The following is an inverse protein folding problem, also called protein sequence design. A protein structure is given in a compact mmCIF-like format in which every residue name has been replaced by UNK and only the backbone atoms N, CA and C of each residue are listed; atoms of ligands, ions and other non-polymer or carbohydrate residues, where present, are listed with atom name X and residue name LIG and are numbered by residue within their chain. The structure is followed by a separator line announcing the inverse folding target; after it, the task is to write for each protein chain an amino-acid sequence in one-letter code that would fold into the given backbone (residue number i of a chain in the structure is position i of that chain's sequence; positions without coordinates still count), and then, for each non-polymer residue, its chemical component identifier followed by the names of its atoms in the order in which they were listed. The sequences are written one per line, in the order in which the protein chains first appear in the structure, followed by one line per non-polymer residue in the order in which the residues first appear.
data_IF_183632771978
#
_entry.id   IF_183632771978
#
_cell.length_a   1.000
_cell.length_b   1.000
_cell.length_c   1.000
_cell.angle_alpha   90.00
_cell.angle_beta   90.00
_cell.angle_gamma   90.00
#
_symmetry.space_group_name_H-M   'P 1'
#
loop_
_entity.id
_entity.type
_entity.pdbx_description
1 polymer ?
#
# COMPACT_ATOMS: atom_id res chain seq x y z
N UNK A 1 -26.85 22.24 -51.96
CA UNK A 1 -25.88 21.54 -51.23
C UNK A 1 -26.30 20.71 -50.10
N UNK A 2 -27.69 20.17 -49.68
CA UNK A 2 -28.46 19.96 -48.54
C UNK A 2 -28.11 18.22 -48.70
N UNK A 3 -28.05 17.39 -49.95
CA UNK A 3 -28.03 16.10 -49.90
C UNK A 3 -26.56 15.42 -49.99
N UNK A 4 -24.86 16.06 -49.93
CA UNK A 4 -23.66 15.95 -50.08
C UNK A 4 -23.49 15.94 -48.02
N UNK A 5 -24.44 16.75 -47.56
CA UNK A 5 -24.30 17.06 -45.77
C UNK A 5 -24.93 15.91 -44.89
N UNK A 6 -26.30 15.41 -45.83
CA UNK A 6 -26.73 14.30 -45.19
C UNK A 6 -25.98 12.87 -45.33
N UNK A 7 -25.34 12.67 -46.44
CA UNK A 7 -24.59 11.54 -47.01
C UNK A 7 -23.18 11.24 -45.85
N UNK A 8 -22.28 12.63 -45.73
CA UNK A 8 -21.84 12.78 -44.36
C UNK A 8 -21.81 12.05 -43.28
N UNK A 9 -23.14 12.83 -43.18
CA UNK A 9 -23.12 12.21 -41.42
C UNK A 9 -23.57 10.76 -41.23
N UNK A 10 -24.66 10.17 -42.74
CA UNK A 10 -24.60 8.89 -42.61
C UNK A 10 -23.37 8.21 -42.31
N UNK A 11 -22.73 8.70 -43.10
CA UNK A 11 -21.31 7.75 -43.65
C UNK A 11 -20.01 7.30 -41.90
N UNK A 12 -20.58 8.87 -41.06
CA UNK A 12 -20.03 8.82 -40.12
C UNK A 12 -20.85 7.87 -38.98
N UNK A 13 -22.05 8.09 -38.70
CA UNK A 13 -22.89 6.90 -37.90
C UNK A 13 -23.11 5.49 -38.28
N UNK A 14 -22.05 5.40 -39.43
CA UNK A 14 -22.17 4.46 -40.33
C UNK A 14 -20.99 3.63 -39.53
N UNK A 15 -19.54 4.16 -39.43
CA UNK A 15 -18.38 4.36 -38.74
C UNK A 15 -18.50 4.12 -37.82
N UNK A 16 -19.02 4.99 -36.91
CA UNK A 16 -19.24 4.55 -34.86
C UNK A 16 -20.32 3.45 -35.04
N UNK A 17 -21.02 2.70 -35.65
CA UNK A 17 -21.63 1.51 -35.52
C UNK A 17 -20.88 0.72 -35.65
N UNK A 18 -19.77 0.93 -36.75
CA UNK A 18 -18.83 -0.63 -37.18
C UNK A 18 -17.58 -0.66 -35.68
N UNK A 19 -17.23 0.55 -35.62
CA UNK A 19 -16.41 0.55 -34.12
C UNK A 19 -16.82 0.11 -33.37
N UNK A 20 -18.02 0.27 -32.54
CA UNK A 20 -18.87 -0.45 -31.14
C UNK A 20 -19.33 -0.97 -31.73
N UNK A 21 -19.56 -1.88 -32.77
CA UNK A 21 -19.84 -3.47 -32.89
C UNK A 21 -18.39 -4.29 -32.59
N UNK A 22 -17.24 -3.43 -33.26
CA UNK A 22 -15.94 -4.50 -33.39
C UNK A 22 -15.09 -4.30 -31.40
N UNK A 23 -15.54 -2.81 -30.91
CA UNK A 23 -15.19 -3.01 -29.64
C UNK A 23 -16.08 -4.23 -28.78
N UNK A 24 -17.35 -4.11 -29.24
CA UNK A 24 -18.46 -5.47 -28.15
C UNK A 24 -17.80 -6.57 -28.40
N UNK A 25 -17.64 -7.22 -29.93
CA UNK A 25 -16.96 -8.28 -30.19
C UNK A 25 -15.73 -8.38 -29.83
N UNK A 26 -14.79 -7.17 -29.68
CA UNK A 26 -13.23 -7.48 -29.04
C UNK A 26 -13.09 -8.05 -27.15
N UNK A 27 -14.22 -7.37 -26.51
CA UNK A 27 -14.50 -7.08 -25.36
C UNK A 27 -15.14 -8.86 -25.29
N UNK A 28 -16.06 -9.27 -26.25
CA UNK A 28 -16.46 -10.40 -25.91
C UNK A 28 -15.53 -11.48 -26.28
N UNK A 29 -14.44 -11.10 -27.19
CA UNK A 29 -13.18 -12.11 -27.40
C UNK A 29 -12.40 -12.33 -26.27
N UNK A 30 -12.61 -11.06 -25.86
CA UNK A 30 -11.31 -11.15 -24.68
C UNK A 30 -11.73 -11.89 -23.01
N UNK A 31 -13.13 -11.45 -23.00
CA UNK A 31 -13.89 -11.99 -21.71
C UNK A 31 -15.14 -13.37 -22.00
N UNK A 32 -15.08 -13.52 -23.24
CA UNK A 32 -15.59 -14.93 -23.18
C UNK A 32 -14.55 -16.05 -22.67
N UNK A 33 -14.81 -16.86 -21.91
CA UNK A 33 -14.37 -17.64 -20.98
C UNK A 33 -14.07 -19.16 -22.24
N UNK A 34 -13.02 -18.86 -23.08
CA UNK A 34 -12.39 -20.29 -23.89
C UNK A 34 -13.69 -21.30 -23.72
N UNK A 35 -14.14 -21.83 -24.28
CA UNK A 35 -14.95 -23.00 -24.28
C UNK A 35 -13.74 -23.72 -24.70
N UNK A 36 -13.13 -24.70 -23.91
CA UNK A 36 -11.93 -25.68 -24.04
C UNK A 36 -12.90 -26.96 -25.21
N UNK A 37 -11.92 -26.90 -25.95
CA UNK A 37 -12.79 -28.00 -26.94
C UNK A 37 -11.53 -29.10 -26.49
N UNK A 38 -12.21 -30.13 -25.89
CA UNK A 38 -12.09 -31.54 -25.70
C UNK A 38 -11.35 -32.25 -26.16
N UNK A 39 -10.28 -32.62 -26.42
CA UNK A 39 -9.29 -33.86 -27.16
C UNK A 39 -8.06 -33.77 -26.43
N UNK A 40 -8.84 -35.26 -25.78
CA UNK A 40 -7.79 -36.23 -24.87
C UNK A 40 -6.09 -35.79 -25.29
N UNK A 41 -5.38 -35.69 -24.10
CA UNK A 41 -4.32 -36.41 -23.55
C UNK A 41 -3.53 -36.45 -22.06
N UNK A 42 -4.13 -37.54 -21.41
CA UNK A 42 -3.88 -37.87 -20.23
C UNK A 42 -2.54 -37.28 -19.77
N UNK A 43 -2.21 -36.73 -18.86
CA UNK A 43 -1.15 -36.81 -17.78
C UNK A 43 -0.46 -35.33 -17.58
N UNK A 44 -1.47 -34.38 -17.31
CA UNK A 44 -1.27 -33.25 -15.87
C UNK A 44 -2.07 -33.18 -15.13
N UNK A 45 -2.01 -33.40 -13.98
CA UNK A 45 -3.02 -33.40 -12.42
C UNK A 45 -3.18 -31.82 -12.67
N UNK A 46 -4.39 -31.25 -12.49
CA UNK A 46 -4.78 -30.19 -12.56
C UNK A 46 -4.38 -29.39 -11.61
N UNK A 47 -3.52 -28.68 -12.16
CA UNK A 47 -3.10 -27.33 -10.98
C UNK A 47 -4.00 -26.95 -10.68
N UNK A 48 -3.77 -27.29 -8.93
CA UNK A 48 -4.51 -27.44 -8.24
C UNK A 48 -4.85 -25.87 -7.64
N UNK A 49 -5.51 -25.33 -7.41
CA UNK A 49 -6.48 -24.35 -7.07
C UNK A 49 -5.36 -23.04 -6.20
N UNK A 50 -5.87 -21.85 -6.73
CA UNK A 50 -5.01 -20.87 -6.05
C UNK A 50 -4.53 -20.27 -4.99
N UNK A 51 -5.49 -21.10 -4.16
CA UNK A 51 -4.47 -21.24 -2.89
C UNK A 51 -3.53 -22.03 -2.79
N UNK A 52 -2.98 -22.94 -3.42
CA UNK A 52 -1.33 -23.13 -3.40
C UNK A 52 -0.14 -22.31 -3.68
N UNK A 53 -0.62 -21.31 -4.35
CA UNK A 53 0.40 -19.81 -4.78
C UNK A 53 0.02 -19.68 -4.17
N UNK A 54 -0.81 -18.87 -3.06
CA UNK A 54 -0.81 -18.30 -1.92
C UNK A 54 0.19 -19.28 -1.30
N UNK A 55 0.11 -20.10 -0.57
CA UNK A 55 1.11 -20.75 0.15
C UNK A 55 2.35 -21.06 -0.09
N UNK A 56 3.08 -20.62 -1.08
CA UNK A 56 3.88 -20.12 -1.61
C UNK A 56 4.63 -19.03 -1.07
N UNK A 57 3.66 -17.94 -1.38
CA UNK A 57 4.22 -16.47 -1.01
C UNK A 57 4.00 -16.11 0.51
N UNK A 58 3.17 -16.77 1.18
CA UNK A 58 3.51 -17.31 2.54
C UNK A 58 4.68 -18.12 3.57
N UNK A 59 5.22 -19.09 2.43
CA UNK A 59 6.22 -19.59 2.92
C UNK A 59 7.50 -18.75 2.13
N UNK A 60 7.91 -18.03 1.24
CA UNK A 60 8.42 -17.05 1.00
C UNK A 60 8.51 -16.22 2.31
N UNK A 61 7.68 -15.61 2.68
CA UNK A 61 7.49 -14.29 3.19
C UNK A 61 8.04 -15.05 4.36
N UNK A 62 7.45 -16.17 5.47
CA UNK A 62 8.15 -16.86 6.44
C UNK A 62 9.71 -16.67 6.97
N UNK A 63 10.65 -17.44 5.28
CA UNK A 63 11.74 -17.56 5.34
C UNK A 63 12.35 -16.26 5.37
N UNK A 64 11.56 -14.80 4.63
CA UNK A 64 12.44 -14.10 4.19
C UNK A 64 12.49 -13.20 5.87
N UNK A 65 11.43 -13.39 6.98
CA UNK A 65 11.20 -12.90 8.26
C UNK A 65 11.98 -13.53 8.73
N UNK A 66 11.98 -14.76 8.99
CA UNK A 66 13.09 -15.65 9.61
C UNK A 66 14.78 -15.08 9.45
N UNK A 67 14.68 -15.11 7.87
CA UNK A 67 16.14 -14.31 7.83
C UNK A 67 16.59 -13.26 8.39
N UNK A 68 15.42 -12.44 7.77
CA UNK A 68 15.80 -10.80 8.88
C UNK A 68 15.99 -10.97 10.48
N UNK A 69 15.23 -12.05 10.62
CA UNK A 69 15.31 -12.17 12.56
C UNK A 69 16.73 -12.60 12.45
N UNK A 70 16.94 -13.67 12.23
CA UNK A 70 18.08 -14.28 12.16
C UNK A 70 19.67 -13.34 12.29
N UNK A 71 19.37 -12.76 10.91
CA UNK A 71 20.35 -11.52 10.61
C UNK A 71 20.40 -10.76 11.90
N UNK A 72 19.62 -10.35 11.88
CA UNK A 72 18.88 -9.03 13.10
C UNK A 72 19.83 -9.44 14.22
N UNK A 73 19.76 -10.79 14.56
CA UNK A 73 19.88 -11.54 15.71
C UNK A 73 21.75 -11.96 15.87
N UNK A 74 21.91 -12.47 14.99
CA UNK A 74 23.51 -12.00 14.58
C UNK A 74 24.46 -11.02 14.39
N UNK A 75 24.08 -10.38 13.62
CA UNK A 75 25.03 -8.58 13.64
C UNK A 75 24.50 -7.95 14.82
N UNK A 76 23.55 -8.24 15.80
CA UNK A 76 23.53 -7.55 16.99
C UNK A 76 24.38 -8.49 17.93
N UNK A 77 24.68 -9.91 18.12
CA UNK A 77 25.70 -10.63 18.22
C UNK A 77 26.91 -10.40 18.49
N UNK A 78 27.21 -10.17 16.68
CA UNK A 78 29.06 -9.74 16.97
C UNK A 78 29.31 -8.03 16.93
N UNK A 79 28.02 -7.45 16.73
CA UNK A 79 28.51 -5.60 17.20
C UNK A 79 29.04 -5.50 18.64
N UNK A 80 28.25 -6.82 19.47
CA UNK A 80 28.39 -6.90 21.22
C UNK A 80 29.39 -7.55 21.37
N UNK A 81 30.35 -8.01 20.61
CA UNK A 81 31.46 -8.61 21.08
C UNK A 81 32.75 -8.48 20.56
N UNK A 82 32.96 -7.26 19.79
CA UNK A 82 34.09 -6.43 19.06
C UNK A 82 34.61 -5.61 19.66
N UNK A 83 33.98 -5.37 21.04
CA UNK A 83 35.17 -4.12 21.80
C UNK A 83 35.74 -4.78 23.05
N UNK A 84 36.24 -6.39 22.89
CA UNK A 84 36.94 -6.75 24.25
C UNK A 84 38.42 -7.47 23.17
N UNK A 85 39.56 -6.90 23.04
CA UNK A 85 40.42 -7.30 22.92
C UNK A 85 41.24 -8.42 22.72
N UNK A 86 42.11 -8.55 21.52
CA UNK A 86 42.95 -9.41 20.95
C UNK A 86 44.55 -10.00 22.00
N UNK A 87 44.37 -11.00 22.30
CA UNK A 87 46.35 -11.42 22.20
C UNK A 87 45.89 -12.87 21.54
N UNK A 88 46.59 -12.58 20.20
CA UNK A 88 47.56 -13.74 19.95
C UNK A 88 48.97 -14.02 20.32
N UNK A 89 49.28 -14.75 20.76
CA UNK A 89 50.51 -15.44 20.74
C UNK A 89 51.09 -16.57 22.09
N UNK A 90 50.98 -17.49 22.19
CA UNK A 90 52.02 -18.20 22.63
C UNK A 90 51.93 -20.11 22.13
N UNK A 91 52.81 -20.27 20.83
CA UNK A 91 52.97 -21.12 20.78
C UNK A 91 54.20 -21.58 20.72
N UNK A 92 54.36 -22.61 21.66
CA UNK A 92 55.88 -23.22 22.10
C UNK A 92 55.30 -24.72 22.51
N UNK A 93 55.69 -25.76 21.40
CA UNK A 93 55.95 -26.80 20.58
C UNK A 93 56.66 -27.46 21.94
N UNK A 94 56.65 -28.13 22.29
CA UNK A 94 57.23 -29.92 22.30
C UNK A 94 56.60 -30.94 21.94
N UNK A 95 57.26 -31.04 20.94
CA UNK A 95 57.28 -32.74 20.87
C UNK A 95 58.27 -33.27 21.45
N UNK A 96 58.57 -34.78 22.10
CA UNK A 96 59.92 -35.45 21.92
C UNK A 96 59.62 -36.70 20.73
N UNK A 97 60.16 -36.48 20.18
CA UNK A 97 60.90 -37.62 19.14
C UNK A 97 61.48 -38.75 19.84
N UNK A 98 61.42 -39.68 19.01
CA UNK A 98 61.66 -41.34 19.24
C UNK A 98 61.33 -41.95 19.85
N UNK A 99 60.52 -43.26 18.94
CA UNK A 99 61.14 -44.55 19.40
C UNK A 99 60.59 -45.09 17.85
N UNK A 100 61.60 -45.55 17.06
CA UNK A 100 61.77 -46.26 15.76
C UNK A 100 61.85 -47.55 16.07
N UNK A 101 60.53 -48.60 16.08
CA UNK A 101 60.86 -49.81 16.35
C UNK A 101 60.21 -50.39 14.95
N UNK A 102 61.06 -51.60 14.67
CA UNK A 102 60.54 -52.24 13.58
C UNK A 102 59.35 -53.31 14.04
N UNK A 103 58.13 -53.25 13.68
CA UNK A 103 57.44 -54.12 14.24
C UNK A 103 57.23 -55.58 12.65
N UNK A 104 57.72 -56.40 12.48
CA UNK A 104 57.21 -57.15 11.75
C UNK A 104 55.54 -58.50 12.36
N UNK A 105 54.64 -58.08 13.49
CA UNK A 105 53.61 -59.07 13.09
C UNK A 105 53.07 -58.38 14.44
N UNK A 106 51.84 -58.26 13.74
CA UNK A 106 50.80 -57.21 14.89
C UNK A 106 50.45 -57.89 15.98
N UNK A 107 50.60 -59.37 16.37
CA UNK A 107 50.66 -60.01 17.83
C UNK A 107 51.44 -58.95 18.74
N UNK A 108 52.75 -58.80 18.33
CA UNK A 108 53.90 -58.43 19.20
C UNK A 108 53.78 -56.71 19.53
N UNK A 109 51.96 -56.05 18.66
CA UNK A 109 51.87 -54.94 19.25
C UNK A 109 51.30 -54.74 20.36
N UNK A 110 49.88 -56.00 20.10
CA UNK A 110 49.11 -56.47 21.35
C UNK A 110 49.87 -56.41 22.59
N UNK A 111 50.72 -57.49 22.93
CA UNK A 111 51.83 -57.99 24.58
C UNK A 111 52.44 -56.80 24.44
N UNK A 112 52.81 -56.03 23.70
CA UNK A 112 53.69 -55.14 24.56
C UNK A 112 52.89 -53.90 25.05
N UNK A 113 51.60 -53.54 24.33
CA UNK A 113 50.54 -52.66 25.05
C UNK A 113 50.30 -53.39 25.98
N UNK A 114 49.87 -54.63 26.49
CA UNK A 114 49.13 -55.15 27.54
C UNK A 114 50.64 -55.64 28.60
N UNK A 115 51.95 -55.14 28.19
CA UNK A 115 53.07 -55.30 29.27
C UNK A 115 53.27 -53.99 30.04
N UNK A 116 52.95 -52.76 29.54
CA UNK A 116 52.91 -51.38 29.86
C UNK A 116 52.14 -50.67 30.81
N UNK A 117 52.93 -50.99 31.71
CA UNK A 117 52.53 -50.74 33.33
C UNK A 117 52.66 -48.66 33.63
N UNK A 118 51.31 -48.28 32.15
CA UNK A 118 51.49 -46.86 32.46
C UNK A 118 50.09 -46.39 33.48
N UNK A 119 49.55 -47.50 34.09
CA UNK A 119 48.44 -47.24 34.91
C UNK A 119 49.29 -46.21 36.08
N UNK A 120 50.52 -46.68 36.57
CA UNK A 120 51.25 -46.00 37.88
C UNK A 120 51.68 -44.42 37.56
N UNK A 121 52.41 -44.71 36.05
CA UNK A 121 52.81 -43.27 35.84
C UNK A 121 51.74 -42.32 35.66
N UNK A 122 50.74 -42.85 35.25
CA UNK A 122 49.50 -41.66 34.57
C UNK A 122 48.76 -41.29 35.88
N UNK A 123 48.66 -42.31 36.65
CA UNK A 123 48.08 -41.99 38.30
C UNK A 123 49.13 -41.08 38.41
N UNK A 124 50.33 -41.39 38.84
CA UNK A 124 51.37 -40.33 39.72
C UNK A 124 51.19 -38.91 38.75
N UNK A 125 51.26 -38.81 37.61
CA UNK A 125 50.99 -37.41 36.54
C UNK A 125 50.00 -37.02 37.37
N UNK A 126 48.55 -37.75 37.42
CA UNK A 126 47.61 -37.04 37.40
C UNK A 126 47.06 -36.64 39.27
N UNK A 127 48.04 -37.79 39.61
CA UNK A 127 48.23 -36.84 41.28
C UNK A 127 48.97 -35.62 42.13
N UNK A 128 50.07 -35.21 40.44
CA UNK A 128 51.05 -34.21 40.58
C UNK A 128 49.63 -32.91 40.13
N UNK A 129 49.19 -33.36 38.88
CA UNK A 129 48.36 -32.43 38.55
C UNK A 129 47.31 -32.13 39.22
N UNK A 130 46.69 -32.87 40.47
CA UNK A 130 45.65 -32.45 41.60
C UNK A 130 46.65 -31.81 42.59
N UNK A 131 47.79 -31.85 42.68
CA UNK A 131 48.15 -31.36 43.71
C UNK A 131 49.02 -29.89 43.78
N UNK A 132 48.88 -29.66 42.34
CA UNK A 132 49.48 -28.01 41.96
C UNK A 132 48.27 -27.57 42.02
N UNK A 133 48.45 -26.39 42.84
CA UNK A 133 47.73 -25.15 42.84
C UNK A 133 47.50 -24.29 41.93
N UNK A 134 47.43 -24.08 40.64
CA UNK A 134 47.61 -23.52 39.73
C UNK A 134 47.19 -22.01 39.41
N UNK A 135 45.95 -21.80 40.74
CA UNK A 135 45.67 -20.51 40.57
C UNK A 135 46.12 -19.97 42.40
N UNK A 136 46.43 -18.29 42.15
CA UNK A 136 46.83 -18.26 43.34
C UNK A 136 45.39 -17.52 44.47
N UNK A 137 46.07 -17.93 45.62
CA UNK A 137 44.89 -18.13 46.57
C UNK A 137 43.78 -16.65 46.74
N UNK A 138 44.43 -15.61 46.04
CA UNK A 138 43.69 -14.33 46.06
C UNK A 138 42.87 -14.41 45.00
N UNK A 139 43.51 -15.22 43.64
CA UNK A 139 42.06 -15.30 42.62
C UNK A 139 40.72 -16.18 42.82
N UNK A 140 41.11 -16.87 43.66
CA UNK A 140 39.90 -17.83 43.94
C UNK A 140 38.82 -17.27 45.37
N UNK A 141 39.50 -16.09 45.46
CA UNK A 141 38.29 -15.40 46.46
C UNK A 141 37.73 -14.20 45.56
N UNK A 142 38.77 -13.32 44.60
CA UNK A 142 38.21 -12.97 43.69
C UNK A 142 37.31 -13.57 42.81
N UNK A 143 36.70 -14.72 43.04
CA UNK A 143 35.97 -15.18 41.83
C UNK A 143 34.39 -15.73 43.04
N UNK A 144 34.93 -15.89 44.37
CA UNK A 144 33.60 -15.97 45.09
C UNK A 144 32.96 -15.41 45.47
N UNK A 145 33.24 -13.86 45.73
CA UNK A 145 32.68 -12.64 45.77
C UNK A 145 31.17 -12.35 44.07
N UNK A 146 31.57 -12.97 42.95
CA UNK A 146 30.85 -13.27 41.60
C UNK A 146 29.28 -14.11 42.16
N UNK A 147 29.59 -14.35 43.04
CA UNK A 147 28.53 -15.82 43.17
C UNK A 147 26.90 -15.27 43.55
N UNK A 148 26.87 -14.12 43.66
CA UNK A 148 25.65 -13.12 43.84
C UNK A 148 24.60 -12.97 43.00
N UNK A 149 25.33 -12.64 41.78
CA UNK A 149 24.68 -11.77 40.68
C UNK A 149 24.53 -12.38 39.86
N UNK A 150 24.74 -13.56 39.39
CA UNK A 150 24.62 -14.56 38.26
C UNK A 150 23.82 -15.99 38.40
N UNK A 151 23.09 -15.54 39.79
CA UNK A 151 21.87 -16.33 39.54
C UNK A 151 20.83 -15.78 38.93
N UNK A 152 20.90 -15.85 37.15
CA UNK A 152 20.30 -15.86 36.18
C UNK A 152 19.14 -17.45 36.40
N UNK A 153 18.06 -17.38 37.19
CA UNK A 153 17.51 -18.45 36.77
C UNK A 153 17.38 -19.65 35.68
N UNK A 154 17.94 -20.53 35.54
CA UNK A 154 18.06 -21.45 34.59
C UNK A 154 16.43 -21.33 34.53
N UNK A 155 15.59 -20.65 33.65
CA UNK A 155 14.45 -21.23 33.00
C UNK A 155 14.45 -22.29 32.52
N UNK A 156 13.89 -23.35 32.73
CA UNK A 156 13.71 -24.77 32.06
C UNK A 156 13.28 -24.05 30.25
N UNK A 157 14.16 -23.95 29.78
CA UNK A 157 13.91 -24.10 28.38
C UNK A 157 12.70 -25.07 27.54
N UNK A 158 12.12 -26.27 28.00
CA UNK A 158 10.59 -26.46 27.95
C UNK A 158 9.52 -25.60 28.36
N UNK A 159 9.84 -25.18 29.68
CA UNK A 159 8.61 -23.76 29.60
C UNK A 159 8.55 -22.47 29.26
N UNK A 160 10.03 -22.19 28.55
CA UNK A 160 10.15 -20.78 27.66
C UNK A 160 9.41 -20.86 26.47
N UNK A 161 9.74 -22.52 25.57
CA UNK A 161 9.25 -23.10 24.56
C UNK A 161 7.95 -23.04 24.53
N UNK A 162 7.30 -23.74 25.60
CA UNK A 162 5.44 -24.01 25.45
C UNK A 162 5.10 -22.62 25.93
N UNK A 163 5.29 -21.42 26.76
CA UNK A 163 4.80 -20.82 26.75
C UNK A 163 5.01 -19.78 25.34
N UNK A 164 5.97 -19.63 24.46
CA UNK A 164 6.18 -19.72 22.98
C UNK A 164 4.80 -19.87 22.10
N UNK A 165 4.63 -21.21 22.07
CA UNK A 165 3.78 -21.84 21.61
C UNK A 165 2.41 -21.41 21.43
N UNK A 166 2.07 -21.41 22.69
CA UNK A 166 0.97 -20.71 23.33
C UNK A 166 0.51 -19.20 23.29
N UNK A 167 1.69 -18.68 23.05
CA UNK A 167 1.72 -17.09 22.17
C UNK A 167 1.11 -17.13 20.88
N UNK A 168 2.20 -18.35 20.19
CA UNK A 168 2.10 -17.72 18.55
C UNK A 168 0.42 -18.54 18.17
N UNK A 169 -0.15 -19.64 19.07
CA UNK A 169 -1.49 -20.14 19.38
C UNK A 169 -2.54 -18.83 19.49
N UNK A 170 -2.31 -17.96 20.45
CA UNK A 170 -3.26 -17.23 21.06
C UNK A 170 -3.11 -15.68 19.64
N UNK A 171 -1.89 -15.45 19.13
CA UNK A 171 -1.38 -14.16 18.58
C UNK A 171 -2.32 -14.59 16.89
N UNK A 172 -2.52 -16.35 16.86
CA UNK A 172 -2.87 -16.54 15.39
C UNK A 172 -4.82 -16.26 15.64
N UNK A 173 -5.16 -17.25 16.77
CA UNK A 173 -6.32 -16.48 16.68
C UNK A 173 -7.00 -15.54 16.88
N UNK A 174 -6.49 -14.52 17.58
CA UNK A 174 -6.44 -13.08 17.62
C UNK A 174 -6.24 -12.14 16.18
N UNK A 175 -5.13 -12.61 15.42
CA UNK A 175 -5.39 -12.16 14.40
C UNK A 175 -6.99 -12.92 13.35
N UNK A 176 -7.03 -14.10 13.42
CA UNK A 176 -7.75 -14.72 12.81
C UNK A 176 -9.33 -14.05 13.32
N UNK A 177 -9.46 -13.63 14.50
CA UNK A 177 -10.92 -13.04 15.15
C UNK A 177 -10.68 -11.57 14.41
N UNK A 178 -9.43 -10.72 14.37
CA UNK A 178 -9.38 -9.60 13.79
C UNK A 178 -10.51 -9.71 12.49
N UNK A 179 -9.44 -10.37 11.56
CA UNK A 179 -9.57 -10.79 10.27
C UNK A 179 -11.74 -11.24 9.93
N UNK A 180 -11.90 -11.58 10.81
CA UNK A 180 -12.95 -11.97 11.25
C UNK A 180 -14.24 -10.78 10.97
N UNK A 181 -13.68 -9.94 12.17
CA UNK A 181 -14.49 -8.52 12.31
C UNK A 181 -14.23 -7.67 11.35
N UNK A 182 -13.07 -7.04 10.77
CA UNK A 182 -12.96 -6.76 8.88
C UNK A 182 -13.41 -7.33 8.33
N UNK A 183 -14.08 -8.60 8.18
CA UNK A 183 -15.13 -9.12 7.18
C UNK A 183 -16.10 -8.48 6.74
N UNK A 184 -16.67 -8.74 8.59
CA UNK A 184 -18.48 -8.26 8.83
C UNK A 184 -18.23 -6.66 8.98
N UNK A 185 -17.19 -6.00 9.34
CA UNK A 185 -17.50 -4.63 9.22
C UNK A 185 -17.30 -3.95 7.61
N UNK A 186 -16.53 -4.58 6.88
CA UNK A 186 -16.78 -4.45 5.71
C UNK A 186 -18.22 -5.00 4.89
N UNK A 187 -18.82 -5.92 5.23
CA UNK A 187 -20.08 -6.15 4.36
C UNK A 187 -21.59 -5.92 5.74
N UNK A 188 -21.14 -5.01 6.56
CA UNK A 188 -22.10 -3.78 7.13
C UNK A 188 -21.32 -2.48 6.37
N UNK A 189 -20.73 -1.92 5.79
CA UNK A 189 -20.51 -0.82 5.50
C UNK A 189 -20.95 -0.87 3.77
N UNK A 190 -20.51 -2.31 3.27
CA UNK A 190 -21.42 -2.32 2.13
C UNK A 190 -22.77 -2.42 2.26
N UNK A 191 -23.95 -3.28 3.00
CA UNK A 191 -25.12 -3.31 3.70
C UNK A 191 -25.59 -1.73 3.73
N UNK A 192 -24.99 -1.03 4.43
CA UNK A 192 -25.15 0.71 4.67
C UNK A 192 -24.84 1.64 3.48
N UNK A 193 -24.21 1.24 2.51
CA UNK A 193 -24.11 2.13 1.10
C UNK A 193 -25.16 1.58 0.13
N UNK A 194 -26.00 0.02 0.38
CA UNK A 194 -26.70 -0.41 -0.51
C UNK A 194 -28.21 0.10 0.16
N UNK A 195 -28.51 0.44 1.54
CA UNK A 195 -29.45 1.21 1.66
C UNK A 195 -29.87 2.32 1.87
N UNK A 196 -28.72 3.06 1.76
CA UNK A 196 -28.21 4.76 1.51
C UNK A 196 -28.95 4.93 0.43
N UNK A 197 -28.23 4.41 -1.14
CA UNK A 197 -28.78 4.33 -2.00
C UNK A 197 -30.26 3.92 -2.35
N UNK A 198 -30.67 2.61 -1.51
CA UNK A 198 -32.36 2.67 -1.71
C UNK A 198 -33.07 3.68 -1.14
N UNK A 199 -32.87 4.34 -0.01
CA UNK A 199 -33.54 5.43 0.43
C UNK A 199 -33.50 6.75 -0.36
N UNK A 200 -32.10 6.88 -0.92
CA UNK A 200 -31.87 8.39 -2.17
C UNK A 200 -33.40 7.72 -3.18
N UNK A 201 -32.99 6.74 -4.14
CA UNK A 201 -34.25 6.50 -4.77
C UNK A 201 -35.89 6.21 -4.46
N UNK A 202 -35.85 5.88 -2.86
CA UNK A 202 -37.18 6.26 -2.96
C UNK A 202 -37.92 7.60 -2.62
N UNK A 203 -36.56 8.77 -1.95
CA UNK A 203 -36.86 9.93 -2.02
C UNK A 203 -37.30 10.57 -3.15
N UNK A 204 -36.32 10.56 -4.55
CA UNK A 204 -36.24 11.05 -5.40
C UNK A 204 -37.25 10.53 -6.34
N UNK A 205 -38.37 9.14 -6.06
CA UNK A 205 -39.38 8.71 -6.81
C UNK A 205 -40.43 9.38 -5.90
N UNK A 206 -41.14 10.20 -4.43
CA UNK A 206 -41.28 10.66 -3.93
C UNK A 206 -41.53 11.75 -4.22
N UNK A 207 -40.52 12.52 -4.25
CA UNK A 207 -40.11 13.89 -5.05
C UNK A 207 -40.81 13.88 -6.82
N UNK A 208 -40.51 13.55 -7.41
CA UNK A 208 -41.26 13.58 -8.89
C UNK A 208 -42.77 13.51 -8.68
N UNK A 209 -43.00 12.55 -7.62
CA UNK A 209 -44.11 12.47 -8.10
C UNK A 209 -45.32 14.18 -6.84
N UNK A 210 -44.29 14.19 -6.25
CA UNK A 210 -45.02 15.78 -5.61
C UNK A 210 -44.93 16.74 -6.51
N UNK A 211 -43.52 16.54 -7.55
CA UNK A 211 -43.77 17.62 -8.44
C UNK A 211 -44.58 17.54 -9.10
N UNK A 212 -45.14 15.85 -9.77
CA UNK A 212 -45.95 15.91 -10.88
C UNK A 212 -47.53 16.21 -9.67
N UNK A 213 -47.85 15.82 -8.94
CA UNK A 213 -48.85 16.74 -8.23
C UNK A 213 -49.04 18.28 -8.10
N UNK A 214 -48.21 19.07 -7.62
CA UNK A 214 -47.96 20.13 -7.92
C UNK A 214 -48.16 20.92 -9.06
N UNK A 215 -47.97 20.26 -10.09
CA UNK A 215 -47.98 20.77 -11.44
C UNK A 215 -49.50 20.21 -12.07
N UNK A 216 -49.76 19.01 -11.60
CA UNK A 216 -51.41 19.07 -12.05
C UNK A 216 -52.19 20.13 -11.23
N UNK A 217 -51.95 20.71 -10.16
CA UNK A 217 -52.41 22.03 -9.10
C UNK A 217 -52.06 23.42 -10.45
N UNK A 218 -51.10 23.45 -10.60
CA UNK A 218 -50.41 24.50 -11.38
C UNK A 218 -51.25 24.74 -12.54
N UNK A 219 -51.67 24.04 -13.37
CA UNK A 219 -52.11 23.33 -14.39
C UNK A 219 -53.65 23.50 -13.93
N UNK A 220 -54.56 23.03 -13.14
CA UNK A 220 -55.69 23.84 -13.00
C UNK A 220 -56.10 25.21 -12.11
N UNK A 221 -55.14 25.97 -11.74
CA UNK A 221 -54.69 27.38 -11.75
C UNK A 221 -54.79 28.43 -13.00
N UNK A 222 -53.91 27.82 -13.45
CA UNK A 222 -53.64 28.07 -15.23
C UNK A 222 -54.71 28.09 -15.82
N UNK A 223 -55.77 26.98 -15.76
CA UNK A 223 -57.20 26.79 -16.39
C UNK A 223 -57.65 27.68 -16.26
N UNK A 224 -58.19 28.07 -14.63
CA UNK A 224 -58.80 29.20 -14.14
C UNK A 224 -58.83 30.74 -14.13
N UNK A 225 -56.90 30.97 -14.62
CA UNK A 225 -56.75 31.87 -14.39
C UNK A 225 -56.84 32.42 -16.45
N UNK A 226 -56.99 31.36 -17.28
CA UNK A 226 -57.26 31.65 -18.27
C UNK A 226 -58.55 32.41 -18.76
N UNK A 227 -59.34 31.69 -17.74
CA UNK A 227 -61.04 31.44 -18.03
C UNK A 227 -60.90 32.98 -17.68
N UNK A 228 -60.99 33.12 -16.25
CA UNK A 228 -60.82 34.56 -15.78
C UNK A 228 -60.28 35.71 -16.71
N UNK A 229 -59.30 35.41 -17.45
CA UNK A 229 -58.73 36.20 -18.53
C UNK A 229 -59.67 36.62 -19.52
N UNK A 230 -60.04 35.24 -20.31
CA UNK A 230 -61.27 35.46 -21.22
C UNK A 230 -62.01 36.69 -21.19
N UNK A 231 -62.90 35.92 -19.43
CA UNK A 231 -64.08 36.95 -18.91
C UNK A 231 -63.98 38.11 -18.75
N UNK A 232 -62.42 38.19 -18.14
CA UNK A 232 -62.64 39.99 -17.85
C UNK A 232 -62.02 40.50 -19.92
N UNK A 233 -61.62 40.13 -20.39
CA UNK A 233 -61.56 40.65 -21.56
C UNK A 233 -62.80 40.73 -22.52
N UNK A 234 -63.76 39.59 -22.49
CA UNK A 234 -64.95 39.71 -22.65
C UNK A 234 -66.03 40.93 -22.06
N UNK A 235 -65.82 41.04 -20.53
CA UNK A 235 -66.36 42.45 -19.61
C UNK A 235 -65.69 43.54 -21.06
N UNK A 236 -64.38 43.86 -20.42
CA UNK A 236 -63.48 44.70 -21.35
C UNK A 236 -64.15 45.37 -22.52
N UNK A 237 -64.13 44.37 -23.44
CA UNK A 237 -64.96 44.45 -25.00
C UNK A 237 -66.25 44.91 -24.76
N UNK A 238 -66.97 44.76 -23.71
CA UNK A 238 -68.45 44.90 -23.61
C UNK A 238 -68.16 46.25 -23.55
N UNK A 239 -67.39 46.93 -22.06
CA UNK A 239 -67.01 48.43 -22.06
C UNK A 239 -66.86 48.92 -22.71
N UNK A 240 -65.87 48.73 -23.74
CA UNK A 240 -65.39 49.23 -24.66
C UNK A 240 -66.47 49.55 -25.78
N UNK A 241 -67.48 48.51 -26.07
CA UNK A 241 -68.10 48.50 -26.68
C UNK A 241 -69.27 50.19 -26.51
N UNK A 242 -69.78 49.82 -24.67
CA UNK A 242 -70.49 51.35 -24.49
C UNK A 242 -70.08 52.54 -24.13
N UNK A 243 -68.15 52.14 -24.33
CA UNK A 243 -67.31 53.60 -24.40
C UNK A 243 -67.20 53.90 -25.75
N UNK A 244 -67.56 53.67 -26.97
CA UNK A 244 -67.84 53.62 -28.69
C UNK A 244 -69.07 54.90 -28.41
N UNK A 245 -70.51 53.86 -27.89
CA UNK A 245 -71.51 54.34 -27.76
C UNK A 245 -71.44 55.67 -27.00
N UNK A 246 -70.87 55.66 -25.56
CA UNK A 246 -70.71 56.88 -25.30
C UNK A 246 -69.58 58.21 -25.70
N UNK A 247 -68.57 57.53 -26.49
CA UNK A 247 -67.87 58.50 -27.51
C UNK A 247 -68.32 59.45 -28.29
N UNK A 248 -69.36 58.70 -29.15
CA UNK A 248 -69.94 58.83 -29.58
C UNK A 248 -71.63 60.38 -29.46
N UNK A 249 -71.59 59.98 -28.29
CA UNK A 249 -71.93 61.13 -27.36
C UNK A 249 -71.34 61.96 -26.88
N UNK A 250 -69.84 61.84 -26.54
CA UNK A 250 -68.93 62.59 -25.79
C UNK A 250 -68.24 63.62 -26.27
N UNK A 251 -67.85 63.52 -27.56
CA UNK A 251 -67.52 63.92 -29.02
C UNK A 251 -67.91 65.38 -29.33
N UNK A 252 -68.68 65.80 -28.16
CA UNK A 252 -69.22 67.34 -27.86
C UNK A 252 -68.83 67.82 -27.16
N UNK A 253 -67.97 67.24 -26.02
CA UNK A 253 -67.08 67.92 -24.46
C UNK A 253 -65.79 67.30 -24.90
N UNK A 254 -64.77 68.23 -25.01
CA UNK A 254 -63.80 68.76 -24.42
C UNK A 254 -62.14 68.18 -24.64
N UNK A 255 -61.68 68.77 -25.27
CA UNK A 255 -59.86 69.20 -25.30
C UNK A 255 -59.41 68.70 -24.07
N UNK A 256 -57.85 68.33 -24.27
CA UNK A 256 -56.28 68.51 -24.10
C UNK A 256 -55.58 68.13 -23.03
N UNK A 257 -54.72 67.46 -22.57
CA UNK A 257 -53.99 66.84 -21.84
C UNK A 257 -53.03 67.85 -21.17
N UNK A 258 -52.65 68.34 -19.86
CA UNK A 258 -52.39 68.95 -19.22
C UNK A 258 -50.55 68.44 -19.36
N UNK A 259 -49.51 69.58 -19.54
CA UNK A 259 -48.45 69.18 -19.41
C UNK A 259 -47.79 69.32 -17.84
N UNK A 260 -46.99 68.21 -17.40
CA UNK A 260 -46.21 68.03 -15.98
C UNK A 260 -44.90 68.54 -15.77
N UNK A 261 -45.00 69.60 -14.96
CA UNK A 261 -43.58 70.12 -14.98
C UNK A 261 -42.31 69.74 -15.25
N UNK A 262 -40.87 69.83 -15.79
CA UNK A 262 -39.39 69.23 -16.22
C UNK A 262 -38.82 69.17 -15.07
N UNK A 263 -39.37 70.22 -13.39
CA UNK A 263 -38.33 70.14 -12.85
C UNK A 263 -38.08 68.28 -11.77
N UNK A 264 -39.20 67.85 -12.03
CA UNK A 264 -39.69 66.66 -10.85
C UNK A 264 -38.75 65.72 -12.17
N UNK A 265 -38.22 65.64 -12.93
CA UNK A 265 -38.63 64.47 -14.16
C UNK A 265 -36.68 64.54 -14.06
N UNK A 266 -36.10 65.60 -14.00
CA UNK A 266 -34.55 65.31 -14.07
C UNK A 266 -34.17 64.86 -12.82
N UNK A 267 -34.61 64.89 -11.36
CA UNK A 267 -34.17 64.64 -10.00
C UNK A 267 -34.42 62.74 -10.48
N UNK A 268 -35.61 62.56 -11.01
CA UNK A 268 -36.09 61.22 -11.38
C UNK A 268 -34.83 60.37 -12.28
N UNK A 269 -34.48 61.24 -13.05
CA UNK A 269 -33.45 60.86 -14.38
C UNK A 269 -32.17 60.82 -13.59
N UNK A 270 -31.57 61.63 -12.70
CA UNK A 270 -30.29 61.46 -12.14
C UNK A 270 -30.25 60.47 -11.36
N UNK A 271 -31.50 60.09 -10.60
CA UNK A 271 -31.16 59.19 -9.35
C UNK A 271 -31.24 57.87 -10.13
N UNK A 272 -31.97 57.44 -11.08
CA UNK A 272 -31.76 56.26 -12.16
C UNK A 272 -30.89 55.99 -12.41
N UNK A 273 -29.80 57.00 -12.93
CA UNK A 273 -28.55 56.76 -13.77
C UNK A 273 -27.70 56.52 -12.14
N UNK A 274 -26.98 56.81 -11.04
CA UNK A 274 -26.84 56.60 -10.19
C UNK A 274 -27.30 54.86 -9.81
N UNK A 275 -28.60 54.58 -9.47
CA UNK A 275 -28.99 53.28 -9.07
C UNK A 275 -28.68 52.23 -10.43
N UNK A 276 -28.30 52.90 -11.54
CA UNK A 276 -27.69 52.41 -12.74
C UNK A 276 -26.20 52.03 -12.83
N UNK A 277 -25.42 52.81 -12.10
CA UNK A 277 -23.64 52.94 -12.23
C UNK A 277 -23.90 52.20 -11.01
N UNK A 278 -24.98 51.71 -9.32
CA UNK A 278 -24.80 51.15 -8.68
C UNK A 278 -24.53 49.53 -8.98
N UNK A 279 -25.80 49.32 -9.74
CA UNK A 279 -25.90 47.73 -10.20
C UNK A 279 -25.07 47.49 -11.24
N UNK A 280 -24.59 48.35 -11.80
CA UNK A 280 -22.61 47.50 -12.71
C UNK A 280 -22.10 47.43 -11.96
N UNK A 281 -21.74 48.23 -10.82
CA UNK A 281 -20.94 48.10 -9.79
C UNK A 281 -21.16 46.82 -9.37
N UNK A 282 -22.09 46.57 -9.08
CA UNK A 282 -22.51 45.04 -8.33
C UNK A 282 -22.70 44.13 -8.87
N UNK A 283 -22.70 44.14 -10.52
CA UNK A 283 -22.47 42.66 -11.25
C UNK A 283 -21.26 42.54 -11.58
N UNK A 284 -20.18 43.91 -12.02
CA UNK A 284 -18.89 44.18 -11.96
C UNK A 284 -17.82 43.15 -10.97
N UNK A 285 -18.56 43.28 -9.46
CA UNK A 285 -17.86 43.00 -8.45
C UNK A 285 -18.28 41.30 -8.31
N UNK A 286 -19.67 41.12 -8.47
CA UNK A 286 -20.01 39.38 -8.56
C UNK A 286 -19.47 38.35 -9.61
N UNK A 287 -18.51 39.46 -10.95
CA UNK A 287 -18.22 38.72 -11.97
C UNK A 287 -16.98 38.70 -11.87
N UNK A 288 -16.18 39.60 -11.17
CA UNK A 288 -14.88 39.67 -10.32
C UNK A 288 -14.56 38.23 -9.23
N UNK A 289 -15.89 38.19 -8.43
CA UNK A 289 -15.95 37.25 -7.46
C UNK A 289 -16.10 35.98 -7.68
N UNK A 290 -16.58 35.47 -8.94
CA UNK A 290 -16.84 34.25 -10.11
C UNK A 290 -15.42 34.10 -10.84
N UNK A 291 -15.18 35.04 -11.37
CA UNK A 291 -13.81 34.75 -11.96
C UNK A 291 -12.63 34.16 -10.46
N UNK A 292 -12.42 34.78 -9.52
CA UNK A 292 -11.57 34.93 -8.34
C UNK A 292 -11.84 33.12 -7.68
N UNK A 293 -13.25 33.15 -7.44
CA UNK A 293 -13.44 31.79 -7.55
C UNK A 293 -13.21 30.37 -8.06
N UNK A 294 -12.93 30.43 -9.60
CA UNK A 294 -12.68 29.42 -10.78
C UNK A 294 -11.18 29.50 -10.65
N UNK A 295 -10.11 30.69 -10.58
CA UNK A 295 -8.89 30.71 -10.09
C UNK A 295 -8.34 30.17 -9.18
N UNK A 296 -9.13 30.10 -7.86
CA UNK A 296 -8.78 29.74 -7.28
C UNK A 296 -8.82 28.10 -6.95
N UNK A 297 -10.30 27.97 -7.18
CA UNK A 297 -9.91 26.52 -7.51
C UNK A 297 -9.11 25.71 -8.82
N UNK A 298 -9.04 26.45 -9.72
CA UNK A 298 -8.20 25.64 -10.95
C UNK A 298 -6.36 25.68 -10.16
N UNK A 299 -6.15 26.99 -9.66
CA UNK A 299 -4.83 27.16 -8.72
C UNK A 299 -4.80 25.55 -8.28
N UNK A 300 -5.51 25.30 -7.28
CA UNK A 300 -5.68 24.53 -6.02
C UNK A 300 -5.46 22.97 -6.77
N UNK A 301 -5.95 22.77 -7.89
CA UNK A 301 -6.09 21.43 -8.65
C UNK A 301 -4.93 21.52 -9.07
N UNK A 302 -4.32 22.35 -9.48
CA UNK A 302 -2.87 22.28 -10.56
C UNK A 302 -1.62 21.96 -9.41
N UNK A 303 -1.84 22.94 -8.34
CA UNK A 303 -1.14 22.70 -6.78
C UNK A 303 -1.02 21.71 -6.68
N UNK A 304 -2.32 20.52 -6.34
CA UNK A 304 -2.42 19.38 -6.07
C UNK A 304 -1.48 18.29 -6.82
N UNK A 305 -2.13 18.81 -8.22
CA UNK A 305 -1.54 17.87 -9.12
C UNK A 305 0.30 17.62 -9.48
N UNK A 306 0.98 19.59 -9.20
CA UNK A 306 2.23 19.17 -8.88
C UNK A 306 2.72 18.36 -7.71
N UNK A 307 2.30 18.52 -6.45
CA UNK A 307 2.61 18.05 -5.73
C UNK A 307 2.36 16.48 -5.42
N UNK A 308 1.37 15.84 -6.22
CA UNK A 308 1.40 14.80 -6.80
C UNK A 308 2.54 13.61 -7.23
N UNK A 309 3.00 14.77 -8.24
CA UNK A 309 4.11 14.46 -9.21
C UNK A 309 5.47 14.48 -8.37
N UNK A 310 5.41 15.57 -7.71
CA UNK A 310 7.04 15.74 -6.78
C UNK A 310 6.82 14.44 -5.91
N UNK A 311 6.06 14.05 -5.46
CA UNK A 311 6.07 13.24 -4.71
C UNK A 311 6.33 11.49 -5.30
N UNK A 312 5.77 11.65 -6.46
CA UNK A 312 5.97 10.79 -7.42
C UNK A 312 7.25 10.51 -7.82
N UNK A 313 7.93 11.43 -7.87
CA UNK A 313 9.36 11.69 -8.52
C UNK A 313 10.89 11.50 -7.07
N UNK A 314 9.70 11.91 -6.19
CA UNK A 314 10.92 11.57 -5.09
C UNK A 314 10.72 9.91 -4.86
N UNK A 315 9.73 9.19 -4.39
CA UNK A 315 9.70 7.92 -4.46
C UNK A 315 10.62 6.96 -5.62
N UNK A 316 10.12 7.44 -6.46
CA UNK A 316 11.24 7.00 -7.54
C UNK A 316 12.55 6.71 -7.48
N UNK A 317 13.08 8.00 -7.27
CA UNK A 317 14.59 9.14 -6.89
C UNK A 317 14.81 7.93 -5.76
N UNK A 318 14.00 7.39 -4.34
CA UNK A 318 14.62 7.06 -3.12
C UNK A 318 14.33 5.62 -3.37
N UNK A 319 13.47 5.32 -4.43
CA UNK A 319 13.60 3.34 -4.77
C UNK A 319 14.69 3.23 -5.80
N UNK A 320 15.27 3.87 -6.69
CA UNK A 320 16.73 3.87 -7.78
C UNK A 320 17.79 4.10 -6.51
N UNK A 321 17.81 4.81 -5.45
CA UNK A 321 18.92 5.11 -4.59
C UNK A 321 19.00 3.42 -4.16
N UNK A 322 17.78 3.21 -3.26
CA UNK A 322 17.81 1.54 -2.81
C UNK A 322 18.05 0.95 -3.21
N UNK A 323 18.08 0.46 -4.78
CA UNK A 323 18.66 -0.46 -5.49
C UNK A 323 20.01 -0.28 -6.12
N UNK A 324 20.55 1.06 -6.07
CA UNK A 324 21.80 0.81 -6.13
C UNK A 324 22.32 0.39 -5.07
N UNK A 325 22.03 0.89 -4.03
CA UNK A 325 22.69 0.68 -2.33
C UNK A 325 22.81 -0.51 -2.32
N UNK A 326 21.48 -1.85 -2.58
CA UNK A 326 21.27 -3.39 -2.71
C UNK A 326 22.23 -3.75 -3.78
N UNK A 327 22.41 -3.14 -4.72
CA UNK A 327 23.62 -3.85 -5.55
C UNK A 327 24.84 -3.76 -5.72
N UNK A 328 25.46 -2.52 -4.31
CA UNK A 328 26.17 -2.12 -4.17
C UNK A 328 26.80 -3.15 -2.98
N UNK A 329 25.89 -3.66 -1.94
CA UNK A 329 25.87 -4.49 -0.82
C UNK A 329 26.13 -5.65 -1.23
N UNK A 330 25.62 -5.98 -2.19
CA UNK A 330 25.70 -7.72 -3.05
C UNK A 330 27.17 -7.16 -3.63
N UNK A 331 27.37 -6.68 -3.84
CA UNK A 331 28.81 -6.69 -4.94
C UNK A 331 29.83 -6.66 -3.91
N UNK A 332 29.62 -6.12 -2.66
CA UNK A 332 30.82 -6.15 -2.09
C UNK A 332 31.13 -7.28 -0.79
N UNK A 333 29.65 -8.24 -0.81
CA UNK A 333 29.12 -9.13 -0.10
C UNK A 333 29.85 -10.19 -1.05
N UNK A 334 29.53 -10.18 -2.14
CA UNK A 334 30.59 -11.26 -3.44
C UNK A 334 31.98 -11.35 -3.16
N UNK A 335 32.59 -9.96 -3.26
CA UNK A 335 34.13 -9.33 -3.16
C UNK A 335 34.18 -10.25 -1.88
N UNK A 336 33.78 -9.85 -0.63
CA UNK A 336 33.96 -10.37 0.45
C UNK A 336 34.37 -12.35 0.67
N UNK A 337 33.27 -12.63 0.15
CA UNK A 337 32.87 -13.95 -0.01
C UNK A 337 33.92 -14.66 -1.26
N UNK A 338 34.52 -14.23 -2.13
CA UNK A 338 35.53 -14.40 -2.68
C UNK A 338 36.90 -14.89 -2.40
N UNK A 339 37.24 -13.71 -1.43
CA UNK A 339 38.22 -13.36 -0.29
C UNK A 339 38.39 -14.42 0.44
N UNK A 340 37.12 -14.75 1.18
CA UNK A 340 37.16 -15.83 1.98
C UNK A 340 37.50 -17.31 1.44
N UNK A 341 36.55 -17.47 0.22
CA UNK A 341 36.67 -18.56 -1.05
C UNK A 341 38.66 -19.16 -1.21
N UNK A 342 39.16 -17.68 -1.72
CA UNK A 342 40.62 -17.79 -1.81
C UNK A 342 41.23 -17.88 -0.74
N UNK A 343 40.98 -17.52 0.71
CA UNK A 343 41.82 -18.03 1.78
C UNK A 343 41.71 -19.36 1.59
N UNK A 344 40.43 -19.88 1.92
CA UNK A 344 40.44 -21.54 2.58
C UNK A 344 40.40 -22.34 1.38
N UNK A 345 40.84 -22.06 0.37
CA UNK A 345 41.21 -22.79 -1.00
C UNK A 345 43.16 -22.32 -0.97
N UNK A 346 43.80 -21.32 -0.73
CA UNK A 346 44.92 -21.68 -0.09
C UNK A 346 45.85 -22.60 1.13
N UNK A 347 44.51 -22.42 1.96
CA UNK A 347 45.23 -22.98 3.54
C UNK A 347 44.84 -24.95 2.72
N UNK A 348 43.87 -24.89 1.92
CA UNK A 348 43.73 -26.44 1.59
C UNK A 348 45.03 -27.06 0.58
N UNK A 349 45.46 -25.79 -0.24
CA UNK A 349 46.51 -26.60 -0.85
C UNK A 349 48.11 -26.48 -0.06
N UNK A 350 47.98 -25.48 1.04
CA UNK A 350 49.41 -25.69 1.77
C UNK A 350 49.01 -27.29 2.91
N UNK A 351 48.20 -27.37 3.07
CA UNK A 351 47.68 -28.71 4.13
C UNK A 351 47.95 -29.81 2.73
N UNK A 352 47.19 -29.88 1.78
CA UNK A 352 47.46 -30.99 0.53
C UNK A 352 48.96 -30.91 0.11
N UNK A 353 50.06 -30.34 0.02
CA UNK A 353 51.00 -29.97 0.09
C UNK A 353 51.66 -30.55 1.28
N UNK A 354 51.55 -30.26 2.84
CA UNK A 354 52.07 -30.59 3.57
C UNK A 354 51.76 -32.49 3.70
N UNK A 355 50.56 -33.06 3.23
CA UNK A 355 50.47 -34.42 3.61
C UNK A 355 50.88 -35.19 2.42
N UNK A 356 51.20 -34.44 1.19
CA UNK A 356 52.42 -35.17 -0.01
C UNK A 356 53.55 -35.46 0.95
N UNK A 357 54.43 -34.41 1.31
CA UNK A 357 55.50 -34.38 1.82
C UNK A 357 55.51 -35.65 2.96
N UNK A 358 55.31 -35.14 3.84
CA UNK A 358 54.44 -36.46 5.04
C UNK A 358 54.52 -37.53 4.62
N UNK A 359 53.43 -38.22 3.56
CA UNK A 359 53.70 -39.36 2.46
C UNK A 359 54.43 -39.91 1.82
N UNK A 360 55.69 -39.06 1.66
CA UNK A 360 56.94 -39.15 1.06
C UNK A 360 57.95 -39.66 1.93
N UNK A 361 57.63 -38.86 3.23
CA UNK A 361 58.72 -39.36 4.05
C UNK A 361 58.43 -40.43 5.16
N UNK A 362 57.35 -41.19 5.10
CA UNK A 362 57.38 -42.82 5.36
C UNK A 362 57.62 -43.51 4.12
#
# INVERSE_FOLDING_TARGET
SNKASVKKKNDTDQWRKRVLKASEFAVSEVFSHKKTHSGNSRLVAPLQSLDQFADHDDAYSEAQALLGDWLGTKLRLELEMDDEDDPRNTAENTQPAAFAHNYSNFDDLYARLAEEEEQSVVNSFLQNLMEQELLDSRMVEELSLNDGETRKKFRNPVVTMEARHQQVRENRLRRDAERKKQLMEKEAQREARKEAKRREWEEEMKKKQEECREEKMLQKEMMKLRRQMEERRGLERRVRQREREQEVQKEVRSAQPIPIPPTKQKHLQESHQQLEQDIQTLIHMSKLKCLHRHFSGWHSVVLDKKLCMDKVVALCNWRRRLKAWQAWRSLVWAAHRQREVARTEEALRKENRQTQLAAESD
#
